data_IF_335077104080
#
_entry.id   IF_335077104080
#
_cell.length_a   1.000
_cell.length_b   1.000
_cell.length_c   1.000
_cell.angle_alpha   90.00
_cell.angle_beta   90.00
_cell.angle_gamma   90.00
#
_symmetry.space_group_name_H-M   'P 1'
#
loop_
_entity.id
_entity.type
_entity.pdbx_description
1 polymer ?
#
# COMPACT_ATOMS: atom_id res chain seq x y z
N UNK A 1 72.42 7.47 -25.29
CA UNK A 1 71.98 8.96 -25.51
C UNK A 1 70.53 9.20 -25.85
N UNK A 2 69.79 9.14 -24.96
CA UNK A 2 69.38 10.11 -23.57
C UNK A 2 68.79 11.43 -23.85
N UNK A 3 67.48 10.86 -23.07
CA UNK A 3 66.31 12.64 -23.07
C UNK A 3 64.69 11.24 -23.37
N UNK A 4 63.91 11.35 -22.95
CA UNK A 4 63.70 12.17 -21.51
C UNK A 4 62.45 10.89 -20.86
N UNK A 5 62.37 11.05 -19.00
CA UNK A 5 61.91 10.71 -18.00
C UNK A 5 60.91 11.98 -17.78
N UNK A 6 59.63 11.80 -17.81
CA UNK A 6 58.92 12.36 -16.99
C UNK A 6 57.49 11.86 -16.95
N UNK A 7 57.33 11.95 -15.50
CA UNK A 7 56.60 11.23 -14.59
C UNK A 7 55.16 11.73 -14.97
N UNK A 8 53.85 10.16 -15.44
CA UNK A 8 52.74 10.41 -15.33
C UNK A 8 51.99 9.79 -13.81
N UNK A 9 51.45 10.71 -12.80
CA UNK A 9 51.03 10.44 -11.76
C UNK A 9 49.75 9.58 -12.00
N UNK A 10 49.71 8.19 -11.43
CA UNK A 10 48.15 7.52 -11.03
C UNK A 10 47.73 8.68 -9.70
N UNK A 11 45.87 8.80 -10.27
CA UNK A 11 45.23 9.60 -9.42
C UNK A 11 44.54 8.11 -9.35
N UNK A 12 44.40 6.84 -8.82
CA UNK A 12 43.26 6.20 -8.22
C UNK A 12 41.85 6.69 -7.98
N UNK A 13 40.89 6.84 -8.78
CA UNK A 13 39.74 7.54 -8.30
C UNK A 13 39.22 6.65 -7.04
N UNK A 14 38.42 7.29 -5.94
CA UNK A 14 38.55 7.79 -5.32
C UNK A 14 36.95 6.91 -5.36
N UNK A 15 36.73 5.82 -4.99
CA UNK A 15 35.16 5.11 -4.86
C UNK A 15 34.22 5.72 -4.09
N UNK A 16 33.10 6.72 -4.53
CA UNK A 16 32.23 7.68 -3.87
C UNK A 16 31.53 6.97 -3.27
N UNK A 17 31.24 5.92 -1.83
CA UNK A 17 30.54 5.53 -1.01
C UNK A 17 29.00 5.93 -1.26
N UNK A 18 29.01 7.28 -1.43
CA UNK A 18 27.43 8.05 -0.97
C UNK A 18 26.83 7.91 -2.94
N UNK A 19 27.55 7.56 -3.84
CA UNK A 19 26.63 7.13 -4.72
C UNK A 19 25.85 5.50 -4.46
N UNK A 20 26.51 4.26 -3.82
CA UNK A 20 26.22 3.57 -3.50
C UNK A 20 25.10 3.64 -2.63
N UNK A 21 24.85 4.57 -1.48
CA UNK A 21 23.99 4.72 -0.51
C UNK A 21 22.95 5.40 -1.29
N UNK A 22 22.92 6.24 -1.90
CA UNK A 22 22.11 6.87 -3.01
C UNK A 22 21.41 6.11 -3.57
N UNK A 23 22.07 4.95 -4.34
CA UNK A 23 21.55 3.67 -5.24
C UNK A 23 20.59 2.97 -4.33
N UNK A 24 21.14 2.78 -3.58
CA UNK A 24 20.44 1.97 -2.33
C UNK A 24 19.35 2.50 -1.43
N UNK A 25 18.83 3.45 -1.65
CA UNK A 25 18.44 4.09 -1.30
C UNK A 25 16.91 4.26 -2.58
N UNK A 26 17.01 4.72 -3.66
CA UNK A 26 16.65 4.65 -4.54
C UNK A 26 15.56 3.53 -5.44
N UNK A 27 16.28 2.46 -4.75
CA UNK A 27 15.71 0.87 -4.94
C UNK A 27 14.86 0.27 -4.41
N UNK A 28 14.20 1.04 -3.21
CA UNK A 28 12.96 0.86 -2.08
C UNK A 28 11.99 1.74 -2.07
N UNK A 29 12.27 2.48 -3.10
CA UNK A 29 11.21 3.79 -3.02
C UNK A 29 9.80 3.61 -3.89
N UNK A 30 9.86 2.49 -4.43
CA UNK A 30 9.06 2.33 -6.12
C UNK A 30 7.56 2.00 -5.95
N UNK A 31 7.22 1.12 -4.50
CA UNK A 31 5.83 1.75 -4.00
C UNK A 31 4.92 1.63 -2.52
N UNK A 32 5.78 2.53 -2.01
CA UNK A 32 5.30 2.60 -0.77
C UNK A 32 4.50 3.92 -0.72
N UNK A 33 3.11 4.17 -0.41
CA UNK A 33 2.93 5.23 0.27
C UNK A 33 3.51 6.13 1.13
N UNK A 34 4.41 6.01 1.10
CA UNK A 34 5.05 7.05 2.45
C UNK A 34 4.44 7.98 3.13
N UNK A 35 4.27 7.94 4.44
CA UNK A 35 4.09 9.27 5.29
C UNK A 35 5.32 9.35 6.01
N UNK A 36 5.55 10.70 6.81
CA UNK A 36 6.11 10.87 7.97
C UNK A 36 5.49 12.00 8.54
N UNK A 37 5.37 11.76 10.19
CA UNK A 37 4.06 11.95 10.70
C UNK A 37 5.25 12.45 11.86
N UNK A 38 5.42 13.74 12.33
CA UNK A 38 6.39 14.40 13.42
C UNK A 38 5.48 14.59 14.96
N UNK A 39 6.04 14.21 15.70
CA UNK A 39 5.51 14.47 17.16
C UNK A 39 6.58 15.49 17.55
N UNK A 40 5.75 16.70 17.79
CA UNK A 40 6.23 18.01 18.25
C UNK A 40 6.90 17.70 20.07
N UNK A 41 6.37 17.13 20.83
CA UNK A 41 6.03 17.03 21.73
C UNK A 41 7.58 16.06 22.40
N UNK A 42 7.54 14.86 21.63
CA UNK A 42 8.39 13.89 21.68
C UNK A 42 9.83 13.77 21.48
N UNK A 43 9.51 14.77 20.28
CA UNK A 43 10.69 14.88 19.14
C UNK A 43 10.92 13.39 18.29
N UNK A 44 9.52 12.83 18.49
CA UNK A 44 10.09 11.14 17.94
C UNK A 44 9.31 11.70 16.69
N UNK A 45 9.21 10.90 15.14
CA UNK A 45 8.72 10.86 14.61
C UNK A 45 8.59 9.61 14.05
N UNK A 46 7.51 9.36 13.38
CA UNK A 46 6.85 7.86 12.64
C UNK A 46 6.83 8.01 10.98
N UNK A 47 8.18 7.04 10.53
CA UNK A 47 7.61 6.71 8.79
C UNK A 47 6.92 5.74 8.70
N UNK A 48 5.65 6.02 7.91
CA UNK A 48 5.28 4.86 7.80
C UNK A 48 4.83 4.19 6.33
N UNK A 49 5.42 2.45 5.92
CA UNK A 49 5.57 2.59 4.21
C UNK A 49 4.93 1.53 3.73
N UNK A 50 3.73 1.78 3.23
CA UNK A 50 2.86 0.73 2.99
C UNK A 50 3.32 -0.20 1.55
N UNK A 51 3.70 -1.72 1.92
CA UNK A 51 4.54 -2.98 0.89
C UNK A 51 3.23 -3.36 0.58
N UNK A 52 2.91 -2.77 -0.74
CA UNK A 52 2.00 -3.79 -1.58
C UNK A 52 2.46 -5.49 -2.07
N UNK A 53 3.79 -5.13 -1.94
CA UNK A 53 4.17 -6.14 -2.16
C UNK A 53 4.27 -7.68 -1.71
N UNK A 54 5.00 -6.94 -0.27
CA UNK A 54 5.19 -7.72 1.02
C UNK A 54 3.87 -8.04 1.67
N UNK A 55 3.09 -7.51 1.64
CA UNK A 55 1.75 -7.30 2.28
C UNK A 55 1.41 -6.69 3.93
N UNK A 56 3.16 -5.86 3.96
CA UNK A 56 3.25 -5.25 5.45
C UNK A 56 2.82 -3.78 5.17
N UNK A 57 2.39 -3.37 6.36
CA UNK A 57 2.76 -1.77 6.71
C UNK A 57 3.66 -1.84 7.38
N UNK A 58 4.67 -1.03 7.62
CA UNK A 58 5.88 -1.02 7.97
C UNK A 58 6.02 0.62 9.05
N UNK A 59 6.56 0.34 10.06
CA UNK A 59 6.10 1.83 10.61
C UNK A 59 7.84 1.91 11.22
N UNK A 60 8.49 2.62 11.01
CA UNK A 60 9.57 3.04 11.28
C UNK A 60 9.54 4.09 12.47
N UNK A 61 9.78 4.09 13.93
CA UNK A 61 9.36 5.07 14.61
C UNK A 61 11.22 5.59 14.90
N UNK A 62 11.59 6.88 14.88
CA UNK A 62 12.80 7.41 14.87
C UNK A 62 12.54 8.45 16.02
N UNK A 63 13.39 8.42 17.05
CA UNK A 63 13.34 8.69 18.18
C UNK A 63 15.27 9.68 18.29
N UNK A 64 15.09 10.63 18.70
CA UNK A 64 16.45 11.76 19.02
C UNK A 64 17.49 10.48 20.25
N UNK A 65 18.19 9.65 20.50
CA UNK A 65 18.97 9.92 21.40
C UNK A 65 19.50 10.93 22.82
N UNK A 66 18.52 10.52 23.88
CA UNK A 66 19.00 11.76 24.48
C UNK A 66 20.50 11.13 25.65
N UNK A 67 21.68 11.47 25.58
CA UNK A 67 23.18 10.55 26.18
C UNK A 67 22.42 11.72 27.20
N UNK A 68 22.36 12.38 27.54
CA UNK A 68 22.01 13.24 29.19
C UNK A 68 20.90 12.16 30.01
N UNK A 69 20.11 11.78 29.59
CA UNK A 69 18.79 10.79 29.99
C UNK A 69 19.35 9.18 29.54
N UNK A 70 20.22 8.88 28.76
CA UNK A 70 20.32 7.78 28.48
C UNK A 70 21.86 7.17 29.00
N UNK A 71 22.77 8.03 28.78
CA UNK A 71 24.32 7.50 28.49
C UNK A 71 24.35 7.31 27.47
N UNK A 72 25.74 7.06 27.48
CA UNK A 72 26.22 6.68 25.96
C UNK A 72 25.62 5.64 25.61
N UNK A 73 25.91 5.21 23.97
CA UNK A 73 24.87 4.85 23.05
C UNK A 73 25.99 3.01 23.62
N UNK A 74 25.13 2.07 24.18
CA UNK A 74 25.40 0.78 24.44
C UNK A 74 24.32 -0.13 25.04
N UNK A 75 24.67 -1.46 24.98
CA UNK A 75 23.36 -2.60 25.38
C UNK A 75 22.61 -2.83 26.12
N UNK A 76 22.97 -1.65 27.68
CA UNK A 76 21.94 -1.37 28.60
C UNK A 76 21.04 0.05 28.36
N UNK A 77 21.33 1.05 27.48
CA UNK A 77 21.01 2.51 26.98
C UNK A 77 20.16 1.96 26.06
N UNK A 78 20.28 0.79 25.19
CA UNK A 78 20.05 0.75 23.93
C UNK A 78 18.39 -0.20 24.54
N UNK A 79 18.13 -0.69 25.58
CA UNK A 79 16.93 -1.20 25.55
C UNK A 79 15.71 0.13 26.31
N UNK A 80 16.82 0.33 27.06
CA UNK A 80 15.66 1.85 27.98
C UNK A 80 15.44 2.88 26.69
N UNK A 81 16.25 3.11 26.14
CA UNK A 81 15.65 3.97 24.56
C UNK A 81 14.32 3.33 24.02
N UNK A 82 14.72 1.87 23.67
CA UNK A 82 13.41 1.32 23.33
C UNK A 82 12.18 1.42 23.97
N UNK A 83 12.41 1.16 25.39
CA UNK A 83 11.27 1.27 26.38
C UNK A 83 10.48 2.62 26.32
N UNK A 84 11.84 3.57 25.55
CA UNK A 84 10.69 4.87 26.00
C UNK A 84 10.20 5.44 24.02
N UNK A 85 10.35 4.46 23.40
CA UNK A 85 9.44 4.35 22.55
C UNK A 85 8.16 3.68 22.19
N UNK A 86 7.85 2.92 22.97
CA UNK A 86 6.83 2.11 23.70
C UNK A 86 5.93 2.84 24.04
N UNK A 87 6.44 4.45 24.70
CA UNK A 87 5.28 4.71 25.77
C UNK A 87 4.68 5.78 24.75
N UNK A 88 5.18 5.94 23.45
CA UNK A 88 3.97 6.65 22.48
C UNK A 88 3.92 5.67 21.04
N UNK A 89 4.39 4.63 21.35
CA UNK A 89 4.24 4.33 19.78
C UNK A 89 2.52 3.94 18.99
N UNK A 90 1.97 3.95 20.51
CA UNK A 90 0.36 3.30 19.99
C UNK A 90 -0.34 4.74 19.45
N UNK A 91 -0.10 5.64 20.07
CA UNK A 91 -0.17 7.24 19.41
C UNK A 91 0.65 7.32 17.65
N UNK A 92 1.55 7.52 17.85
CA UNK A 92 2.16 7.23 16.58
C UNK A 92 2.19 6.50 14.93
N UNK A 93 1.65 5.31 15.95
CA UNK A 93 1.30 4.28 14.67
C UNK A 93 -0.18 4.93 14.35
N UNK A 94 -1.20 4.79 15.50
CA UNK A 94 -2.50 5.69 15.56
C UNK A 94 -2.28 6.41 14.21
N UNK A 95 -1.89 7.91 14.67
CA UNK A 95 -1.68 8.98 13.26
C UNK A 95 -1.10 8.73 12.67
N UNK A 96 -0.40 8.07 12.04
CA UNK A 96 0.05 7.44 10.86
C UNK A 96 -1.00 6.55 10.40
N UNK A 97 -1.65 5.75 10.63
CA UNK A 97 -3.16 4.66 9.98
C UNK A 97 -3.99 6.00 9.57
N UNK A 98 -4.24 6.65 10.19
CA UNK A 98 -5.34 8.10 10.09
C UNK A 98 -5.15 8.63 8.36
N UNK A 99 -4.20 8.34 8.18
CA UNK A 99 -3.71 9.11 6.92
C UNK A 99 -3.81 7.78 5.92
N UNK A 100 -4.15 6.15 6.31
CA UNK A 100 -4.40 5.64 4.94
C UNK A 100 -5.46 6.09 4.59
N UNK A 101 -5.78 5.66 2.73
CA UNK A 101 -6.97 6.00 2.13
C UNK A 101 -7.41 4.93 1.93
N UNK A 102 -8.57 4.26 2.45
CA UNK A 102 -9.44 3.09 2.85
C UNK A 102 -9.92 2.58 1.00
N UNK A 103 -10.74 3.98 1.15
CA UNK A 103 -12.08 4.06 -0.34
C UNK A 103 -11.71 5.57 -1.18
N UNK A 104 -12.46 5.31 -2.09
CA UNK A 104 -12.81 7.07 -2.43
C UNK A 104 -13.05 7.84 -2.04
N UNK A 105 -13.62 7.53 -0.82
CA UNK A 105 -14.40 8.57 -0.28
C UNK A 105 -13.81 8.77 1.43
N UNK A 106 -13.21 7.97 1.78
CA UNK A 106 -12.95 7.83 3.28
C UNK A 106 -11.33 7.46 3.36
N UNK A 107 -10.82 7.97 4.46
CA UNK A 107 -9.64 8.00 5.01
C UNK A 107 -9.58 6.51 5.92
N UNK A 108 -8.69 6.11 6.79
CA UNK A 108 -9.05 5.42 7.93
C UNK A 108 -9.57 5.96 9.21
N UNK A 109 -9.06 7.29 8.93
CA UNK A 109 -9.68 8.48 10.43
C UNK A 109 -10.91 8.44 10.05
N UNK A 110 -11.51 8.44 8.78
CA UNK A 110 -12.74 9.18 8.82
C UNK A 110 -13.71 7.62 8.91
N UNK A 111 -13.42 6.19 8.78
CA UNK A 111 -14.00 5.07 9.35
C UNK A 111 -13.76 5.40 11.22
N UNK A 112 -12.65 5.29 11.42
CA UNK A 112 -12.54 5.46 12.89
C UNK A 112 -13.54 6.40 13.69
N UNK A 113 -13.60 7.93 13.25
CA UNK A 113 -14.28 8.84 13.51
C UNK A 113 -15.84 8.43 13.40
N UNK A 114 -16.62 7.64 12.94
CA UNK A 114 -17.62 7.30 12.46
C UNK A 114 -18.20 5.15 13.05
N UNK A 115 -17.60 4.72 13.29
CA UNK A 115 -17.31 3.61 14.17
C UNK A 115 -16.71 3.32 15.76
N UNK A 116 -17.53 3.67 16.23
CA UNK A 116 -16.86 3.89 17.73
C UNK A 116 -16.26 2.25 18.37
N UNK A 117 -16.37 1.19 17.37
CA UNK A 117 -16.29 -0.11 17.92
C UNK A 117 -14.35 -0.46 17.57
N UNK A 118 -13.86 0.74 16.24
CA UNK A 118 -12.92 0.84 15.75
C UNK A 118 -11.64 0.81 17.05
N UNK A 119 -12.26 1.68 18.23
CA UNK A 119 -11.27 1.89 19.34
C UNK A 119 -10.81 0.59 19.85
N UNK A 120 -11.70 -0.24 20.02
CA UNK A 120 -11.56 -2.22 20.63
C UNK A 120 -10.34 -2.83 19.92
N UNK A 121 -9.99 -2.39 18.36
CA UNK A 121 -9.10 -3.08 17.76
C UNK A 121 -8.25 -2.46 18.33
N UNK A 122 -8.02 -0.52 18.40
CA UNK A 122 -6.57 -0.24 18.73
C UNK A 122 -6.41 -0.51 20.01
N UNK A 123 -6.69 -0.84 21.20
CA UNK A 123 -6.39 -1.13 22.31
C UNK A 123 -5.94 -2.59 22.28
N UNK A 124 -5.82 -3.21 20.93
CA UNK A 124 -5.24 -4.53 21.10
C UNK A 124 -4.22 -4.84 19.96
N UNK A 125 -3.36 -3.45 19.67
CA UNK A 125 -2.81 -3.36 18.25
C UNK A 125 -1.38 -4.02 18.96
N UNK A 126 -0.83 -4.29 19.96
CA UNK A 126 0.12 -5.12 20.54
C UNK A 126 0.25 -6.18 20.12
N UNK A 127 -1.27 -6.79 19.91
CA UNK A 127 -1.37 -8.23 19.68
C UNK A 127 -0.93 -8.84 18.13
N UNK A 128 -1.17 -7.55 17.45
CA UNK A 128 -1.24 -7.76 16.12
C UNK A 128 0.54 -7.18 15.17
N UNK A 129 0.81 -6.27 15.90
CA UNK A 129 2.10 -5.40 15.71
C UNK A 129 3.24 -6.59 16.23
N UNK A 130 4.36 -6.92 14.99
CA UNK A 130 5.46 -7.23 15.14
C UNK A 130 6.56 -6.05 15.16
N UNK A 131 7.50 -6.33 16.29
CA UNK A 131 8.35 -5.97 16.29
C UNK A 131 10.02 -6.09 15.37
N UNK A 132 9.82 -5.66 14.58
CA UNK A 132 11.18 -5.65 13.68
C UNK A 132 12.37 -5.26 13.65
N UNK A 133 13.27 -4.74 13.02
CA UNK A 133 14.77 -4.33 13.95
C UNK A 133 14.65 -3.01 14.36
N UNK A 134 15.74 -3.00 15.24
CA UNK A 134 16.14 -1.87 15.94
C UNK A 134 17.31 -1.48 15.45
N UNK A 135 17.90 0.01 15.12
CA UNK A 135 18.75 0.43 14.41
C UNK A 135 19.42 1.38 15.12
N UNK A 136 20.61 2.16 14.94
CA UNK A 136 20.94 3.25 15.10
C UNK A 136 21.05 4.15 14.08
N UNK A 137 21.30 5.84 13.66
CA UNK A 137 21.75 6.33 12.78
C UNK A 137 23.16 6.51 13.28
N UNK A 138 23.79 6.34 11.72
CA UNK A 138 25.11 6.23 11.62
C UNK A 138 26.19 7.61 12.33
N UNK A 139 25.02 8.74 12.78
CA UNK A 139 26.03 9.35 13.75
C UNK A 139 25.75 9.16 15.03
N UNK A 140 25.11 8.09 15.63
CA UNK A 140 24.02 7.75 16.62
C UNK A 140 22.95 8.85 17.30
N UNK A 141 22.86 9.57 16.59
CA UNK A 141 21.81 10.57 17.23
C UNK A 141 20.50 9.99 17.21
N UNK A 142 20.19 8.95 16.33
CA UNK A 142 19.07 8.41 16.12
C UNK A 142 18.44 7.06 17.01
N UNK A 143 17.66 6.36 17.20
CA UNK A 143 16.83 5.22 16.90
C UNK A 143 16.17 5.25 16.57
N UNK A 144 16.03 4.35 15.29
CA UNK A 144 14.80 3.52 14.49
C UNK A 144 14.31 2.06 15.46
N UNK A 145 13.24 1.97 15.48
CA UNK A 145 12.47 0.89 16.04
C UNK A 145 11.38 0.43 15.04
N UNK A 146 11.67 -0.81 13.74
CA UNK A 146 10.33 -1.01 12.89
C UNK A 146 9.35 -1.50 13.71
N UNK A 147 8.61 -1.24 13.69
CA UNK A 147 6.92 -2.15 13.83
C UNK A 147 6.15 -2.47 12.61
N UNK A 148 6.17 -3.83 12.40
CA UNK A 148 5.36 -4.43 11.15
C UNK A 148 3.99 -4.87 11.34
N UNK A 149 3.00 -4.54 10.24
CA UNK A 149 1.15 -4.95 10.70
C UNK A 149 1.11 -5.92 9.16
N UNK A 150 0.81 -6.86 9.62
CA UNK A 150 0.22 -7.63 7.99
C UNK A 150 -1.24 -6.87 7.42
N UNK A 151 -0.97 -7.01 6.44
CA UNK A 151 -2.42 -6.26 5.67
C UNK A 151 -3.28 -7.48 5.82
N UNK A 152 -3.31 -8.94 5.62
CA UNK A 152 -3.78 -10.06 5.70
C UNK A 152 -3.57 -11.03 6.55
N UNK A 153 -4.48 -11.27 7.66
CA UNK A 153 -5.71 -11.02 7.99
C UNK A 153 -5.96 -9.46 8.51
N UNK A 154 -4.94 -9.43 9.80
CA UNK A 154 -4.78 -8.36 10.78
C UNK A 154 -5.30 -6.80 10.38
N UNK A 155 -4.91 -6.05 9.36
CA UNK A 155 -5.59 -5.06 8.83
C UNK A 155 -6.51 -4.92 8.69
N UNK A 156 -7.09 -5.68 7.41
CA UNK A 156 -7.92 -6.51 6.75
C UNK A 156 -9.58 -6.35 7.94
N UNK A 157 -8.94 -7.14 9.08
CA UNK A 157 -10.43 -7.32 9.66
C UNK A 157 -10.43 -6.00 10.55
N UNK A 158 -9.93 -5.48 10.49
CA UNK A 158 -10.95 -4.27 11.04
C UNK A 158 -11.56 -3.32 10.33
N UNK A 159 -12.13 -3.45 8.66
CA UNK A 159 -12.91 -3.18 7.91
C UNK A 159 -14.25 -4.25 7.51
N UNK A 160 -14.33 -5.24 8.27
CA UNK A 160 -14.56 -6.40 7.50
C UNK A 160 -16.62 -6.52 8.44
N UNK A 161 -17.32 -5.75 8.04
CA UNK A 161 -18.61 -5.31 8.38
C UNK A 161 -19.82 -6.78 7.86
N UNK A 162 -19.34 -6.84 6.71
CA UNK A 162 -20.38 -8.62 6.15
C UNK A 162 -19.70 -9.66 6.41
N UNK A 163 -20.49 -10.71 6.84
CA UNK A 163 -20.45 -12.02 7.24
C UNK A 163 -21.03 -13.05 5.40
N UNK A 164 -21.10 -12.47 4.61
CA UNK A 164 -21.53 -13.06 3.09
C UNK A 164 -20.95 -12.10 2.38
N UNK A 165 -20.72 -12.46 0.91
CA UNK A 165 -20.85 -11.68 0.18
C UNK A 165 -22.13 -11.25 -0.88
N UNK A 166 -22.26 -9.67 -0.74
CA UNK A 166 -23.77 -9.30 -1.17
C UNK A 166 -23.81 -9.70 -2.90
N UNK A 167 -24.98 -10.15 -3.41
CA UNK A 167 -25.26 -10.35 -4.95
C UNK A 167 -24.66 -9.06 -5.50
N UNK A 168 -24.32 -9.68 -6.87
CA UNK A 168 -23.78 -8.26 -8.55
C UNK A 168 -25.27 -7.52 -8.25
N UNK A 169 -24.95 -5.97 -7.98
CA UNK A 169 -25.79 -5.09 -8.05
C UNK A 169 -26.27 -4.76 -9.60
N UNK A 170 -25.81 -5.92 -10.31
CA UNK A 170 -26.41 -5.58 -11.93
C UNK A 170 -26.87 -7.03 -12.22
N UNK A 171 -27.90 -7.64 -12.59
CA UNK A 171 -28.30 -8.71 -13.78
C UNK A 171 -27.37 -9.02 -14.74
N UNK A 172 -26.78 -10.09 -15.59
CA UNK A 172 -26.11 -10.57 -16.06
C UNK A 172 -26.53 -10.03 -17.76
N UNK A 173 -25.25 -9.31 -18.15
CA UNK A 173 -25.65 -8.63 -19.73
C UNK A 173 -25.78 -9.34 -20.40
N UNK A 174 -27.29 -9.86 -20.88
CA UNK A 174 -27.75 -10.79 -21.86
C UNK A 174 -26.69 -10.23 -23.48
N UNK A 175 -25.30 -10.02 -23.70
CA UNK A 175 -24.49 -10.07 -25.06
C UNK A 175 -24.24 -11.12 -25.40
N UNK A 176 -24.43 -11.68 -26.76
CA UNK A 176 -23.70 -13.04 -27.35
C UNK A 176 -22.41 -13.16 -26.06
N UNK A 177 -22.91 -14.23 -25.53
CA UNK A 177 -21.69 -14.16 -24.21
C UNK A 177 -20.06 -14.49 -24.91
N UNK A 178 -19.08 -13.67 -24.39
CA UNK A 178 -17.87 -14.39 -24.36
C UNK A 178 -17.51 -15.88 -24.10
N UNK A 179 -17.71 -16.38 -25.02
CA UNK A 179 -17.50 -17.94 -23.89
C UNK A 179 -16.06 -18.44 -23.35
N UNK A 180 -14.98 -17.30 -23.80
CA UNK A 180 -13.93 -17.20 -22.91
C UNK A 180 -13.73 -17.53 -21.48
N UNK A 181 -12.96 -18.22 -21.17
CA UNK A 181 -13.04 -19.11 -19.33
C UNK A 181 -12.06 -18.05 -19.03
N UNK A 182 -12.41 -16.94 -18.44
CA UNK A 182 -11.07 -16.02 -17.99
C UNK A 182 -10.60 -16.60 -16.52
N UNK A 183 -9.65 -16.17 -16.22
CA UNK A 183 -8.80 -17.09 -15.04
C UNK A 183 -8.65 -15.64 -14.03
N UNK A 184 -8.93 -14.37 -14.41
CA UNK A 184 -8.16 -13.45 -13.63
C UNK A 184 -9.08 -11.98 -14.38
N UNK A 185 -8.61 -11.01 -13.55
CA UNK A 185 -8.83 -9.64 -14.51
C UNK A 185 -7.89 -8.77 -14.03
N UNK A 186 -7.20 -8.03 -14.88
CA UNK A 186 -6.05 -7.65 -15.33
C UNK A 186 -6.81 -6.08 -16.01
N UNK A 187 -6.49 -4.97 -14.42
CA UNK A 187 -7.28 -3.33 -15.57
C UNK A 187 -6.03 -2.64 -15.61
N UNK A 188 -5.18 -2.29 -16.65
CA UNK A 188 -4.36 -1.37 -16.88
C UNK A 188 -4.94 0.14 -16.34
N UNK A 189 -4.83 0.97 -15.74
CA UNK A 189 -5.07 2.13 -14.98
C UNK A 189 -3.85 3.48 -14.64
N UNK A 190 -2.77 3.29 -15.24
CA UNK A 190 -1.66 4.03 -15.43
C UNK A 190 -1.22 4.94 -15.79
N UNK A 191 -2.76 5.41 -16.80
CA UNK A 191 -2.29 6.96 -16.98
C UNK A 191 -3.00 8.41 -16.50
N UNK A 192 -2.65 9.27 -17.32
CA UNK A 192 -3.30 10.55 -16.60
C UNK A 192 -4.77 10.58 -16.99
N UNK A 193 -5.55 10.83 -15.84
CA UNK A 193 -7.07 10.88 -16.02
C UNK A 193 -7.30 12.82 -15.58
N UNK A 194 -8.47 12.79 -16.26
CA UNK A 194 -9.25 14.62 -16.12
C UNK A 194 -9.91 13.87 -14.42
N UNK A 195 -9.51 14.76 -13.87
CA UNK A 195 -10.89 14.92 -12.79
C UNK A 195 -11.86 15.81 -12.92
N UNK A 196 -13.11 15.55 -12.20
CA UNK A 196 -14.45 16.13 -12.36
C UNK A 196 -14.22 17.66 -11.87
N UNK A 197 -12.78 18.19 -11.30
CA UNK A 197 -12.48 19.58 -10.86
C UNK A 197 -11.86 20.53 -11.92
N UNK A 198 -11.27 19.16 -13.30
CA UNK A 198 -10.85 20.02 -14.89
C UNK A 198 -9.25 19.68 -14.25
N UNK A 199 -8.65 18.93 -13.19
CA UNK A 199 -6.91 18.82 -13.37
C UNK A 199 -6.66 17.62 -13.65
N UNK A 200 -5.53 17.17 -14.18
CA UNK A 200 -5.21 16.20 -14.29
C UNK A 200 -4.31 15.50 -12.73
N UNK A 201 -5.19 13.97 -13.12
CA UNK A 201 -5.55 13.33 -11.48
C UNK A 201 -4.41 11.73 -11.88
N UNK A 202 -4.12 11.25 -11.10
CA UNK A 202 -3.64 9.68 -11.12
C UNK A 202 -4.61 8.88 -9.89
N UNK A 203 -4.56 7.07 -10.38
CA UNK A 203 -5.27 6.54 -9.49
C UNK A 203 -4.55 6.71 -8.07
N UNK A 204 -5.16 6.89 -6.87
CA UNK A 204 -4.52 6.71 -5.63
C UNK A 204 -4.99 5.11 -5.26
N UNK A 205 -3.81 4.52 -4.57
CA UNK A 205 -3.72 3.65 -3.85
C UNK A 205 -5.12 3.24 -3.45
N UNK A 206 -5.96 2.11 -3.02
CA UNK A 206 -6.74 2.10 -2.05
C UNK A 206 -7.10 0.48 -0.88
N UNK A 207 -7.20 0.11 0.09
CA UNK A 207 -7.96 -1.12 0.33
C UNK A 207 -9.33 -1.72 -0.53
N UNK A 208 -10.45 -0.91 -0.68
CA UNK A 208 -11.67 -0.90 -1.13
C UNK A 208 -11.72 -0.18 -2.36
N UNK A 209 -11.64 -0.23 -3.85
CA UNK A 209 -12.40 0.46 -4.97
C UNK A 209 -13.17 -0.29 -5.19
N UNK A 210 -13.92 1.02 -5.57
CA UNK A 210 -15.20 0.43 -7.03
C UNK A 210 -14.97 0.71 -7.99
N UNK A 211 -15.53 0.12 -8.82
CA UNK A 211 -15.56 -0.19 -10.21
C UNK A 211 -17.13 0.53 -11.15
N UNK A 212 -16.93 1.50 -11.84
CA UNK A 212 -18.05 2.71 -12.32
C UNK A 212 -18.14 2.06 -13.75
N UNK A 213 -19.24 2.70 -14.50
CA UNK A 213 -18.98 3.31 -16.05
C UNK A 213 -19.02 4.40 -16.13
N UNK A 214 -18.85 4.92 -17.64
CA UNK A 214 -18.70 6.60 -18.19
C UNK A 214 -19.84 6.85 -17.40
N UNK A 215 -21.31 6.24 -17.00
CA UNK A 215 -22.08 7.41 -16.72
C UNK A 215 -22.25 6.94 -15.20
N UNK A 216 -21.04 6.91 -14.43
CA UNK A 216 -20.94 6.81 -12.73
C UNK A 216 -21.92 5.86 -12.10
N UNK A 217 -22.00 4.64 -13.11
CA UNK A 217 -23.29 3.99 -12.47
C UNK A 217 -22.16 2.97 -11.53
N UNK A 218 -22.63 2.28 -10.72
CA UNK A 218 -21.32 1.56 -9.73
C UNK A 218 -21.45 -0.17 -10.34
N UNK A 219 -20.59 -0.82 -10.72
CA UNK A 219 -20.81 -1.89 -10.54
C UNK A 219 -20.18 -2.94 -10.04
N UNK A 220 -19.17 -3.26 -9.11
CA UNK A 220 -18.72 -3.64 -8.26
C UNK A 220 -18.34 -2.46 -6.58
N UNK A 221 -18.43 -3.09 -6.03
CA UNK A 221 -17.29 -2.55 -4.43
C UNK A 221 -17.34 -4.17 -3.95
N UNK A 222 -16.43 -3.67 -2.45
CA UNK A 222 -16.19 -4.84 -1.02
C UNK A 222 -17.16 -5.63 -0.77
N UNK A 223 -18.39 -4.79 -0.89
CA UNK A 223 -19.61 -6.13 -0.53
C UNK A 223 -19.69 -6.94 -1.32
N UNK A 224 -19.47 -6.94 -2.29
CA UNK A 224 -19.60 -8.30 -3.65
C UNK A 224 -18.89 -9.28 -3.22
N UNK A 225 -17.31 -8.84 -2.75
CA UNK A 225 -15.85 -10.11 -2.34
C UNK A 225 -16.58 -10.45 -1.35
N UNK A 226 -16.19 -11.84 -1.39
CA UNK A 226 -16.06 -13.25 -0.56
C UNK A 226 -14.83 -12.38 1.04
N UNK A 227 -15.58 -11.98 2.10
CA UNK A 227 -14.87 -12.30 3.57
C UNK A 227 -13.65 -12.95 3.49
N UNK A 228 -13.87 -14.02 3.35
CA UNK A 228 -12.23 -15.12 3.59
C UNK A 228 -11.59 -14.61 2.60
N UNK A 229 -11.99 -14.45 0.96
CA UNK A 229 -10.74 -14.04 -0.03
C UNK A 229 -10.21 -12.70 0.65
N UNK A 230 -11.57 -11.12 1.01
CA UNK A 230 -11.02 -9.83 1.80
C UNK A 230 -9.54 -10.33 2.99
N UNK A 231 -9.75 -11.49 4.17
CA UNK A 231 -8.92 -12.05 4.79
C UNK A 231 -7.68 -12.34 4.37
N UNK A 232 -7.56 -13.23 3.20
CA UNK A 232 -6.63 -13.88 2.99
C UNK A 232 -6.12 -12.68 2.09
N UNK A 233 -6.09 -12.26 1.13
CA UNK A 233 -5.58 -11.40 0.47
C UNK A 233 -6.10 -10.10 -0.61
N UNK A 234 -7.27 -9.95 -0.15
CA UNK A 234 -7.58 -8.56 -0.26
C UNK A 234 -8.20 -8.59 -1.35
N UNK A 235 -9.20 -7.57 -1.80
CA UNK A 235 -9.71 -7.27 -2.86
C UNK A 235 -9.09 -7.11 -4.60
N UNK A 236 -7.85 -6.83 -4.15
CA UNK A 236 -7.06 -6.77 -5.68
C UNK A 236 -5.75 -6.70 -5.02
N UNK A 237 -4.84 -6.67 -6.07
CA UNK A 237 -3.38 -6.54 -6.12
C UNK A 237 -3.02 -5.00 -7.23
N UNK A 238 -2.08 -4.04 -6.52
CA UNK A 238 -1.35 -2.96 -7.45
C UNK A 238 -0.02 -3.72 -7.66
N UNK A 239 0.21 -3.48 -9.03
CA UNK A 239 1.89 -3.59 -9.65
C UNK A 239 1.93 -2.62 -10.74
N UNK A 240 3.31 -2.23 -10.90
CA UNK A 240 3.72 -1.19 -12.36
C UNK A 240 4.44 -2.30 -13.47
N UNK A 241 3.90 -3.74 -12.83
CA UNK A 241 4.56 -4.84 -13.75
C UNK A 241 3.49 -4.81 -15.09
N UNK A 242 3.71 -4.27 -16.23
CA UNK A 242 2.82 -4.26 -17.25
C UNK A 242 2.67 -5.70 -17.77
N UNK A 243 3.95 -6.27 -17.68
CA UNK A 243 4.00 -7.90 -17.96
C UNK A 243 3.51 -8.92 -16.94
N UNK A 244 2.33 -8.49 -15.69
CA UNK A 244 1.98 -9.25 -15.00
C UNK A 244 1.95 -10.71 -15.25
N UNK A 245 2.62 -11.70 -14.55
CA UNK A 245 2.33 -13.26 -14.78
C UNK A 245 2.18 -13.74 -13.58
N UNK A 246 1.69 -13.09 -12.13
CA UNK A 246 1.68 -13.83 -10.97
C UNK A 246 0.00 -14.63 -11.10
N UNK A 247 0.65 -16.30 -11.22
CA UNK A 247 -0.70 -17.00 -11.84
C UNK A 247 -1.53 -17.43 -10.47
N UNK A 248 -0.96 -17.11 -9.81
CA UNK A 248 -1.92 -17.41 -8.10
C UNK A 248 -2.73 -16.16 -8.27
N UNK A 249 -3.06 -15.14 -8.18
CA UNK A 249 -3.55 -14.46 -8.02
C UNK A 249 -5.12 -14.45 -9.37
N UNK A 250 -4.11 -14.17 -10.85
CA UNK A 250 -4.93 -14.19 -11.88
C UNK A 250 -4.78 -15.20 -13.22
N UNK A 251 -4.34 -16.34 -12.48
CA UNK A 251 -4.07 -17.60 -13.55
C UNK A 251 -3.70 -17.13 -14.73
N UNK A 252 -3.66 -18.05 -16.17
CA UNK A 252 -3.15 -18.21 -16.86
C UNK A 252 -3.66 -17.13 -18.07
N UNK A 253 -4.93 -17.40 -17.86
CA UNK A 253 -5.82 -16.53 -18.88
C UNK A 253 -6.52 -15.34 -18.67
N UNK A 254 -5.87 -14.08 -17.84
CA UNK A 254 -6.27 -13.10 -17.58
C UNK A 254 -7.65 -12.58 -18.35
N UNK A 255 -8.28 -11.82 -18.32
CA UNK A 255 -9.44 -10.54 -19.13
C UNK A 255 -8.67 -9.53 -18.58
N UNK A 256 -7.90 -8.56 -19.89
CA UNK A 256 -7.74 -7.24 -19.78
C UNK A 256 -7.79 -6.48 -20.48
N UNK A 257 -7.94 -5.28 -19.52
CA UNK A 257 -9.31 -4.41 -19.83
C UNK A 257 -7.94 -2.54 -19.36
N UNK A 258 -8.91 -1.83 -19.87
CA UNK A 258 -8.25 -0.52 -19.58
C UNK A 258 -9.39 0.63 -19.73
N UNK A 259 -8.55 1.27 -18.08
CA UNK A 259 -9.71 2.31 -17.30
C UNK A 259 -9.72 3.48 -18.32
N UNK A 260 -10.54 3.97 -18.16
CA UNK A 260 -10.94 5.40 -19.36
C UNK A 260 -10.77 6.35 -17.64
N UNK A 261 -10.87 6.36 -16.93
CA UNK A 261 -10.79 7.29 -15.64
C UNK A 261 -10.94 6.77 -14.37
N UNK A 262 -10.74 7.54 -13.46
CA UNK A 262 -10.55 7.50 -11.98
C UNK A 262 -12.05 8.27 -11.25
N UNK A 263 -12.33 7.98 -10.43
CA UNK A 263 -13.49 8.78 -9.58
C UNK A 263 -13.01 8.59 -7.95
N UNK A 264 -13.73 9.80 -7.72
CA UNK A 264 -13.86 9.68 -5.92
C UNK A 264 -13.34 10.72 -5.83
N UNK A 265 -13.47 11.38 -4.40
CA UNK A 265 -12.37 12.22 -3.88
C UNK A 265 -11.21 12.13 -3.92
N UNK A 266 -10.56 10.46 -3.37
CA UNK A 266 -9.48 9.99 -3.24
C UNK A 266 -8.54 9.12 -4.29
N UNK A 267 -9.51 9.36 -5.74
CA UNK A 267 -9.29 9.04 -7.26
C UNK A 267 -8.65 7.72 -7.06
N UNK A 268 -9.39 6.79 -5.99
CA UNK A 268 -9.00 5.00 -6.33
C UNK A 268 -9.99 4.56 -6.81
N UNK A 269 -11.00 4.88 -7.32
CA UNK A 269 -12.45 4.37 -8.25
C UNK A 269 -12.17 4.13 -9.34
N UNK A 270 -12.51 2.67 -9.74
CA UNK A 270 -12.14 3.06 -11.61
C UNK A 270 -13.21 3.22 -12.56
N UNK A 271 -13.03 3.86 -13.15
CA UNK A 271 -13.76 4.17 -14.65
C UNK A 271 -13.72 3.15 -15.63
N UNK A 272 -14.82 2.62 -16.08
CA UNK A 272 -14.41 1.37 -17.35
C UNK A 272 -15.58 1.88 -18.33
N UNK A 273 -15.10 1.53 -20.02
CA UNK A 273 -16.53 1.74 -21.13
C UNK A 273 -17.11 0.61 -20.51
N UNK A 274 -17.99 1.31 -21.71
CA UNK A 274 -19.55 -0.07 -21.43
C UNK A 274 -19.13 -1.31 -22.28
N UNK A 275 -18.05 -1.35 -23.10
CA UNK A 275 -17.49 -2.48 -23.50
C UNK A 275 -16.42 -3.29 -22.59
N UNK A 276 -15.92 -2.70 -21.63
CA UNK A 276 -15.63 -3.39 -20.60
C UNK A 276 -16.17 -4.09 -19.50
N UNK A 277 -16.95 -3.23 -19.15
CA UNK A 277 -18.32 -3.71 -18.61
C UNK A 277 -18.84 -4.59 -18.22
N UNK A 278 -19.46 -4.78 -19.83
CA UNK A 278 -20.08 -5.79 -20.68
C UNK A 278 -19.17 -7.28 -20.87
N UNK A 279 -18.01 -6.93 -20.79
CA UNK A 279 -17.30 -8.15 -21.05
C UNK A 279 -17.17 -8.77 -19.63
N UNK A 280 -17.22 -8.03 -18.20
CA UNK A 280 -16.91 -8.36 -16.89
C UNK A 280 -18.24 -8.89 -16.46
N UNK A 281 -19.40 -8.87 -16.77
CA UNK A 281 -20.63 -8.70 -16.63
C UNK A 281 -21.42 -9.95 -17.16
N UNK A 282 -20.58 -10.19 -18.07
CA UNK A 282 -21.24 -11.33 -19.64
C UNK A 282 -21.71 -12.42 -18.56
N UNK A 283 -21.08 -12.85 -17.72
CA UNK A 283 -21.19 -14.31 -17.28
C UNK A 283 -20.54 -14.72 -15.53
N UNK A 284 -21.39 -15.30 -15.31
CA UNK A 284 -20.72 -15.82 -14.05
C UNK A 284 -19.63 -15.79 -13.45
N UNK A 285 -18.96 -16.71 -14.23
CA UNK A 285 -17.57 -17.07 -14.14
C UNK A 285 -16.71 -15.77 -14.01
N UNK A 286 -17.29 -14.82 -14.79
CA UNK A 286 -16.38 -13.50 -14.41
C UNK A 286 -16.77 -12.70 -13.65
N UNK A 287 -17.71 -12.50 -12.90
CA UNK A 287 -18.08 -12.03 -11.74
C UNK A 287 -17.52 -12.62 -10.85
N UNK A 288 -17.70 -13.91 -10.86
CA UNK A 288 -17.18 -14.58 -9.55
C UNK A 288 -15.50 -14.17 -9.41
N UNK A 289 -14.70 -14.22 -10.74
CA UNK A 289 -13.25 -13.14 -10.37
C UNK A 289 -13.15 -11.87 -9.29
N UNK A 290 -14.15 -11.33 -9.44
CA UNK A 290 -14.30 -10.46 -8.98
C UNK A 290 -14.57 -10.71 -7.64
N UNK A 291 -15.70 -11.89 -7.15
CA UNK A 291 -15.71 -12.34 -5.64
C UNK A 291 -14.78 -12.62 -4.87
N UNK A 292 -13.87 -13.82 -5.43
CA UNK A 292 -12.52 -14.25 -5.14
C UNK A 292 -11.28 -13.33 -5.31
N UNK A 293 -11.51 -12.22 -5.78
CA UNK A 293 -10.62 -11.20 -5.48
C UNK A 293 -9.47 -11.25 -6.55
N UNK A 294 -9.89 -11.66 -7.28
CA UNK A 294 -8.56 -12.15 -8.74
C UNK A 294 -8.41 -11.09 -10.02
N UNK A 295 -8.56 -9.45 -9.37
CA UNK A 295 -8.58 -8.48 -9.87
C UNK A 295 -6.61 -8.16 -9.55
N UNK A 296 -6.36 -7.35 -10.75
CA UNK A 296 -4.85 -7.05 -10.28
C UNK A 296 -5.16 -5.56 -10.97
N UNK A 297 -4.73 -4.36 -10.38
CA UNK A 297 -4.39 -2.59 -11.19
C UNK A 297 -3.22 -2.83 -11.63
N UNK A 298 -2.96 -2.15 -13.00
CA UNK A 298 -1.71 -2.34 -13.40
C UNK A 298 -1.82 -0.58 -13.58
N UNK A 299 -0.50 -0.34 -12.72
CA UNK A 299 -0.44 1.62 -12.63
C UNK A 299 0.73 1.79 -13.46
#
# INVERSE_FOLDING_TARGET
>A
MGLDRCLFGEKVGRFDVNLLSSLLSFLFLFYSNVSIINDSLSKSSIKRTIDWDAKVVYFDIIKPVDEDRFGRVGLDSTSRLVFSVNDFKDTLIRQSLFEITIDADNTFKDYFDSDPHLILYFSGLDSILKRGYTKYSEDLKNITVRYELSLFPDFMNLFLSHSKPYRAFYPLTSTSADQFIYTGIIIYAGDDYKSSSGGVVKLTDAFFIKIYDESIKLYFDKRMVDPDTLRKWGMLEYTDDISYKNKNRVGNYPLRLIAKGVYGKNHSDIILDEYSINKIFSNKNNVNLLREGKLVIIK
#
